data_IF_726124993604
#
_entry.id   IF_726124993604
#
_cell.length_a   1.000
_cell.length_b   1.000
_cell.length_c   1.000
_cell.angle_alpha   90.00
_cell.angle_beta   90.00
_cell.angle_gamma   90.00
#
_symmetry.space_group_name_H-M   'P 1'
#
loop_
_entity.id
_entity.type
_entity.pdbx_description
1 polymer ?
#
# COMPACT_ATOMS: atom_id res chain seq x y z
N UNK A 1 -24.88 -4.55 5.14
CA UNK A 1 -24.36 -5.81 4.65
C UNK A 1 -23.32 -6.53 4.07
N UNK A 2 -22.43 -5.09 3.99
CA UNK A 2 -20.59 -5.25 3.05
C UNK A 2 -19.77 -6.21 4.44
N UNK A 3 -19.90 -5.72 5.52
CA UNK A 3 -18.88 -6.33 6.47
C UNK A 3 -19.25 -7.63 6.62
N UNK A 4 -20.33 -7.97 6.42
CA UNK A 4 -20.31 -10.10 6.16
C UNK A 4 -19.49 -10.93 4.95
N UNK A 5 -19.75 -9.98 3.96
CA UNK A 5 -19.33 -10.54 2.46
C UNK A 5 -17.95 -10.81 3.15
N UNK A 6 -17.67 -9.29 3.44
CA UNK A 6 -15.80 -8.94 3.46
C UNK A 6 -15.50 -10.00 4.51
N UNK A 7 -15.58 -10.62 5.62
CA UNK A 7 -15.60 -11.56 6.19
C UNK A 7 -15.36 -12.81 6.17
N UNK A 8 -16.31 -13.32 5.74
CA UNK A 8 -16.59 -14.58 4.42
C UNK A 8 -15.38 -14.52 3.24
N UNK A 9 -14.94 -13.42 2.93
CA UNK A 9 -14.08 -13.67 1.80
C UNK A 9 -12.43 -13.72 1.96
N UNK A 10 -12.31 -13.03 3.70
CA UNK A 10 -11.19 -12.94 4.54
C UNK A 10 -11.05 -14.62 4.78
N UNK A 11 -11.80 -15.35 5.34
CA UNK A 11 -11.57 -16.66 5.56
C UNK A 11 -11.40 -17.89 4.34
N UNK A 12 -11.92 -17.32 3.77
CA UNK A 12 -11.63 -18.11 2.70
C UNK A 12 -10.81 -18.06 1.88
N UNK A 13 -9.77 -16.63 1.71
CA UNK A 13 -8.61 -16.79 1.25
C UNK A 13 -9.29 -16.03 -0.29
N UNK A 14 -10.30 -15.13 -0.24
CA UNK A 14 -10.98 -14.78 -1.77
C UNK A 14 -10.86 -13.27 -1.37
N UNK A 15 -10.23 -12.56 -0.69
CA UNK A 15 -9.96 -11.33 -1.06
C UNK A 15 -9.04 -11.06 -2.24
N UNK A 16 -9.02 -10.17 -3.26
CA UNK A 16 -8.14 -9.99 -4.17
C UNK A 16 -6.99 -9.26 -3.61
N UNK A 17 -5.93 -10.01 -2.70
CA UNK A 17 -4.93 -9.65 -2.46
C UNK A 17 -3.45 -9.67 -3.05
N UNK A 18 -2.95 -9.08 -3.83
CA UNK A 18 -1.51 -9.27 -4.57
C UNK A 18 -1.33 -10.98 -4.29
N UNK A 19 -0.84 -11.45 -3.14
CA UNK A 19 -0.55 -12.53 -2.67
C UNK A 19 -1.42 -13.86 -2.83
N UNK A 20 -3.18 -13.28 -3.37
CA UNK A 20 -3.87 -14.45 -3.54
C UNK A 20 -3.77 -14.42 -5.08
N UNK A 21 -3.66 -13.25 -5.74
CA UNK A 21 -3.83 -13.04 -7.23
C UNK A 21 -2.22 -13.61 -7.24
N UNK A 22 -1.19 -13.45 -7.00
CA UNK A 22 0.00 -14.52 -7.33
C UNK A 22 -0.29 -16.00 -6.99
N UNK A 23 -0.50 -16.34 -6.26
CA UNK A 23 -1.28 -17.80 -6.04
C UNK A 23 -2.28 -18.58 -6.81
N UNK A 24 -2.94 -17.28 -7.70
CA UNK A 24 -3.90 -18.06 -7.78
C UNK A 24 -3.35 -17.42 -9.95
N UNK A 25 -1.84 -17.57 -10.47
CA UNK A 25 -1.37 -17.65 -11.30
C UNK A 25 -1.87 -16.09 -12.10
N UNK A 26 -2.50 -15.02 -11.44
CA UNK A 26 -3.22 -13.63 -12.13
C UNK A 26 -1.61 -12.66 -12.56
N UNK A 27 -1.11 -12.94 -11.21
CA UNK A 27 0.35 -12.00 -10.95
C UNK A 27 1.35 -13.15 -12.06
N UNK A 28 2.13 -12.29 -12.37
CA UNK A 28 3.25 -13.32 -13.30
C UNK A 28 4.54 -13.05 -12.77
N UNK A 29 4.67 -12.42 -11.86
CA UNK A 29 5.99 -12.26 -11.06
C UNK A 29 6.06 -11.82 -9.51
N UNK A 30 6.56 -12.38 -8.67
CA UNK A 30 6.86 -12.07 -7.18
C UNK A 30 7.54 -10.38 -7.00
N UNK A 31 7.74 -10.12 -8.00
CA UNK A 31 7.82 -8.57 -7.28
C UNK A 31 6.57 -7.68 -7.17
N UNK A 32 5.54 -8.05 -8.17
CA UNK A 32 4.01 -7.50 -8.03
C UNK A 32 3.14 -7.94 -6.42
N UNK A 33 4.07 -8.28 -5.74
CA UNK A 33 3.01 -8.98 -4.80
C UNK A 33 3.31 -8.09 -3.16
N UNK A 34 4.49 -6.91 -3.80
CA UNK A 34 4.31 -6.16 -2.91
C UNK A 34 2.85 -5.15 -2.70
N UNK A 35 2.86 -4.98 -1.50
CA UNK A 35 1.28 -4.05 -0.90
C UNK A 35 1.61 -2.87 -1.86
N UNK A 36 0.23 -2.85 -2.54
CA UNK A 36 -0.08 -1.30 -2.98
C UNK A 36 0.02 -0.02 -2.29
N UNK A 37 0.09 -0.26 -0.68
CA UNK A 37 -0.10 1.00 -0.13
C UNK A 37 0.90 1.39 0.81
N UNK A 38 1.74 0.30 1.21
CA UNK A 38 3.55 0.73 2.16
C UNK A 38 4.34 0.01 1.07
N UNK A 39 4.33 -0.60 0.20
CA UNK A 39 5.42 -1.21 -1.37
C UNK A 39 6.61 -1.59 -0.34
N UNK A 40 6.48 -1.98 0.83
CA UNK A 40 7.61 -2.63 2.41
C UNK A 40 7.17 -3.95 2.19
N UNK A 41 6.33 -4.49 2.30
CA UNK A 41 5.47 -6.04 2.70
C UNK A 41 4.73 -6.22 1.52
N UNK A 42 4.52 -7.48 1.43
CA UNK A 42 3.85 -8.23 0.69
C UNK A 42 2.26 -8.21 0.98
N UNK A 43 1.28 -7.86 0.29
CA UNK A 43 0.21 -7.79 0.22
C UNK A 43 -0.90 -9.30 0.30
N UNK A 44 -0.60 -9.18 1.61
CA UNK A 44 -1.12 -10.39 2.87
C UNK A 44 -2.52 -9.79 3.37
N UNK A 45 -3.43 -11.04 3.50
CA UNK A 45 -4.87 -10.64 4.14
C UNK A 45 -4.55 -9.67 5.70
N UNK A 46 -3.32 -10.57 5.97
CA UNK A 46 -3.06 -10.40 7.97
C UNK A 46 -2.59 -8.43 7.03
N UNK A 47 -1.47 -8.13 6.27
CA UNK A 47 -1.22 -7.05 6.30
C UNK A 47 -2.24 -6.34 6.34
N UNK A 48 -3.40 -6.41 5.07
CA UNK A 48 -4.64 -5.56 5.08
C UNK A 48 -5.19 -5.87 6.10
N UNK A 49 -5.45 -6.16 7.17
CA UNK A 49 -6.35 -5.92 8.30
C UNK A 49 -5.90 -5.56 9.14
N UNK A 50 -4.38 -5.53 9.67
CA UNK A 50 -3.60 -5.01 10.78
C UNK A 50 -3.82 -3.27 10.24
N UNK A 51 -4.06 -2.92 9.08
CA UNK A 51 -4.03 -1.60 8.21
C UNK A 51 -5.50 -1.27 8.60
N UNK A 52 -6.65 -1.87 8.28
CA UNK A 52 -7.75 -1.49 8.69
C UNK A 52 -8.22 -1.36 9.62
N UNK A 53 -7.53 -2.09 11.12
CA UNK A 53 -7.41 -2.32 12.37
C UNK A 53 -7.09 -1.07 12.84
N UNK A 54 -6.02 0.07 12.26
CA UNK A 54 -5.71 1.13 12.38
C UNK A 54 -6.90 2.05 12.07
N UNK A 55 -7.29 1.91 11.04
CA UNK A 55 -8.50 2.96 10.71
C UNK A 55 -9.99 2.86 11.61
N UNK A 56 -10.48 1.79 11.74
CA UNK A 56 -11.28 1.10 12.45
C UNK A 56 -11.70 0.95 13.89
N UNK A 57 -10.52 0.32 14.38
CA UNK A 57 -10.76 0.17 15.93
C UNK A 57 -10.18 1.76 16.52
N UNK A 58 -10.18 3.04 15.83
CA UNK A 58 -10.20 4.43 16.48
C UNK A 58 -8.42 4.60 17.28
N UNK A 59 -7.80 3.95 16.48
CA UNK A 59 -6.25 4.27 16.92
C UNK A 59 -5.83 5.60 16.56
N UNK A 60 -5.46 6.13 17.62
CA UNK A 60 -4.52 7.40 17.56
C UNK A 60 -3.57 7.27 16.56
N UNK A 61 -3.30 7.07 15.45
CA UNK A 61 -1.85 7.60 14.96
C UNK A 61 -1.61 8.55 14.99
N UNK A 62 0.01 8.73 15.49
CA UNK A 62 0.46 10.12 15.87
C UNK A 62 0.41 11.01 14.28
N UNK A 63 0.30 12.72 14.07
CA UNK A 63 0.37 13.65 13.47
C UNK A 63 1.65 13.87 12.00
N UNK A 64 2.48 13.04 12.95
CA UNK A 64 3.76 12.84 12.24
C UNK A 64 3.50 11.22 10.71
N UNK A 65 3.62 10.46 11.87
CA UNK A 65 2.76 8.92 10.82
C UNK A 65 2.61 9.24 9.83
N UNK A 66 1.25 9.61 10.31
CA UNK A 66 0.17 9.77 9.14
C UNK A 66 0.42 10.68 8.03
N UNK A 67 1.46 12.03 8.26
CA UNK A 67 2.51 12.82 6.96
C UNK A 67 3.54 11.80 6.76
N UNK A 68 4.12 11.26 7.24
CA UNK A 68 5.06 10.66 6.68
C UNK A 68 5.15 9.58 5.77
N UNK A 69 3.88 8.60 6.27
CA UNK A 69 3.34 7.77 5.55
C UNK A 69 2.21 8.38 4.13
N UNK A 70 1.87 9.53 3.85
CA UNK A 70 1.43 10.37 2.65
C UNK A 70 2.59 10.66 1.84
N UNK A 71 3.58 11.27 2.70
CA UNK A 71 4.41 12.20 1.75
C UNK A 71 5.60 10.73 1.04
N UNK A 72 6.09 9.05 1.89
CA UNK A 72 6.43 8.08 1.04
C UNK A 72 5.41 7.49 -0.01
N UNK A 73 3.79 7.77 0.28
CA UNK A 73 2.88 6.99 -0.78
C UNK A 73 3.16 8.12 -1.82
N UNK A 74 3.17 9.23 -1.50
CA UNK A 74 3.21 10.12 -2.60
C UNK A 74 3.70 9.99 -3.87
N UNK A 75 5.44 10.04 -3.19
CA UNK A 75 7.11 9.71 -3.42
C UNK A 75 6.68 8.37 -4.68
N UNK A 76 5.97 7.50 -3.93
CA UNK A 76 6.29 5.96 -4.45
C UNK A 76 5.31 6.19 -5.22
N UNK A 77 3.91 6.35 -5.66
CA UNK A 77 2.91 6.62 -6.75
C UNK A 77 4.09 7.31 -7.63
N UNK A 78 4.50 8.67 -7.73
CA UNK A 78 5.59 9.48 -8.33
C UNK A 78 6.11 8.87 -9.24
N UNK A 79 7.44 7.80 -8.97
CA UNK A 79 8.34 7.58 -8.86
C UNK A 79 7.80 5.89 -9.94
N UNK A 80 6.88 5.67 -9.64
CA UNK A 80 5.90 4.08 -10.35
C UNK A 80 5.26 4.98 -11.85
N UNK A 81 4.94 6.72 -11.49
CA UNK A 81 3.80 7.03 -12.48
C UNK A 81 5.33 7.30 -13.89
N UNK A 82 6.17 7.55 -13.59
CA UNK A 82 6.88 8.48 -14.33
C UNK A 82 8.17 7.28 -14.63
N UNK A 83 7.95 7.40 -16.12
CA UNK A 83 9.30 6.52 -17.22
C UNK A 83 10.62 7.86 -16.97
N UNK A 84 11.23 7.05 -16.30
CA UNK A 84 12.78 7.61 -15.77
C UNK A 84 13.05 8.58 -14.98
N UNK A 85 11.68 9.17 -14.45
CA UNK A 85 12.33 10.01 -13.35
C UNK A 85 12.72 9.56 -12.24
N UNK A 86 14.21 9.22 -11.81
CA UNK A 86 14.45 9.31 -10.41
C UNK A 86 14.35 10.67 -9.39
N UNK A 87 13.34 10.35 -8.41
CA UNK A 87 13.28 11.36 -6.88
C UNK A 87 13.49 10.58 -5.88
N UNK A 88 14.22 10.82 -4.77
CA UNK A 88 14.37 10.03 -3.62
C UNK A 88 13.74 10.63 -2.61
N UNK A 89 13.42 9.85 -1.45
CA UNK A 89 12.58 10.58 -0.84
C UNK A 89 13.20 11.70 0.21
N UNK A 90 14.38 11.88 0.05
CA UNK A 90 15.02 13.18 0.90
C UNK A 90 14.55 14.26 0.39
N UNK A 91 14.64 14.36 -1.33
CA UNK A 91 14.30 15.36 -2.58
C UNK A 91 12.89 15.77 -2.46
N UNK A 92 12.18 14.49 -2.12
CA UNK A 92 10.63 14.92 -2.14
C UNK A 92 10.49 15.30 -0.75
N UNK A 93 10.90 15.40 0.49
CA UNK A 93 10.95 16.13 1.48
C UNK A 93 11.31 17.63 1.22
N UNK A 94 12.14 17.93 0.81
CA UNK A 94 12.77 19.18 0.62
C UNK A 94 12.40 19.95 -0.11
N UNK A 95 11.94 19.45 -1.66
CA UNK A 95 11.49 20.13 -2.60
C UNK A 95 10.88 19.66 -3.40
N UNK A 96 9.74 19.00 -2.91
CA UNK A 96 8.76 18.09 -3.92
C UNK A 96 8.51 18.81 -4.90
N UNK A 97 8.53 20.39 -5.41
CA UNK A 97 8.34 21.38 -6.68
C UNK A 97 9.58 20.24 -7.90
N UNK A 98 10.57 20.50 -6.90
CA UNK A 98 11.69 20.05 -8.49
C UNK A 98 11.43 18.78 -8.53
N UNK A 99 10.82 17.39 -8.28
CA UNK A 99 10.10 16.52 -8.47
C UNK A 99 9.18 16.44 -9.63
N UNK A 100 8.85 17.51 -9.69
CA UNK A 100 7.29 17.59 -10.62
C UNK A 100 7.31 18.20 -11.22
N UNK A 101 8.81 18.88 -11.43
CA UNK A 101 8.79 19.23 -12.86
C UNK A 101 9.72 18.47 -14.00
#
# INVERSE_FOLDING_TARGET
>A
MKVKIFSWQLMLHRLPTRANLLRRGVLESSAQVQCAWCSAEVESEAHLFTRNSLIFQGVKLKTCEIVDAIKYRSLHWFVASRYGGACVLYEWEKLPLNCLL
#
